data_IF_463184571075
#
_entry.id   IF_463184571075
#
_cell.length_a   1.000
_cell.length_b   1.000
_cell.length_c   1.000
_cell.angle_alpha   90.00
_cell.angle_beta   90.00
_cell.angle_gamma   90.00
#
_symmetry.space_group_name_H-M   'P 1'
#
loop_
_entity.id
_entity.type
_entity.pdbx_description
1 polymer ?
#
# COMPACT_ATOMS: atom_id res chain seq x y z
N UNK A 1 3.78 18.69 -21.34
CA UNK A 1 3.04 17.30 -19.94
C UNK A 1 2.16 17.11 -21.38
N UNK A 2 1.91 15.79 -21.79
CA UNK A 2 1.43 15.12 -22.49
C UNK A 2 0.01 14.95 -21.89
N UNK A 3 -1.18 15.57 -22.68
CA UNK A 3 -1.89 15.86 -22.16
C UNK A 3 -3.33 14.32 -21.91
N UNK A 4 -2.83 13.52 -21.48
CA UNK A 4 -3.35 12.01 -21.28
C UNK A 4 -3.58 11.63 -19.93
N UNK A 5 -5.10 12.13 -19.67
CA UNK A 5 -5.67 11.99 -18.47
C UNK A 5 -4.87 10.90 -18.03
N UNK A 6 -5.37 10.35 -16.66
CA UNK A 6 -4.42 9.15 -15.70
C UNK A 6 -6.16 8.20 -15.87
N UNK A 7 -6.07 6.54 -16.41
CA UNK A 7 -7.12 6.12 -16.82
C UNK A 7 -8.17 6.12 -15.80
N UNK A 8 -9.74 6.39 -15.73
CA UNK A 8 -10.80 6.08 -15.17
C UNK A 8 -10.81 5.14 -14.17
N UNK A 9 -10.85 4.02 -14.83
CA UNK A 9 -10.76 2.93 -14.79
C UNK A 9 -10.11 2.32 -13.26
N UNK A 10 -9.03 3.13 -13.16
CA UNK A 10 -7.34 2.80 -12.15
C UNK A 10 -7.31 3.50 -10.92
N UNK A 11 -8.90 4.80 -11.19
CA UNK A 11 -9.11 5.05 -9.95
C UNK A 11 -9.75 4.78 -9.26
N UNK A 12 -10.92 3.92 -10.01
CA UNK A 12 -12.09 3.42 -9.41
C UNK A 12 -11.44 2.32 -8.78
N UNK A 13 -10.79 1.55 -9.19
CA UNK A 13 -10.61 0.07 -8.33
C UNK A 13 -9.32 0.42 -7.20
N UNK A 14 -8.72 1.63 -7.25
CA UNK A 14 -7.86 2.02 -6.44
C UNK A 14 -9.00 2.41 -4.74
N UNK A 15 -10.18 3.50 -5.59
CA UNK A 15 -11.29 3.68 -4.32
C UNK A 15 -11.69 2.35 -4.12
N UNK A 16 -12.19 1.26 -4.38
CA UNK A 16 -13.01 0.57 -4.35
C UNK A 16 -12.30 -0.68 -3.47
N UNK A 17 -10.59 -0.74 -3.58
CA UNK A 17 -9.95 -1.26 -2.62
C UNK A 17 -9.98 -0.72 -1.68
N UNK A 18 -9.64 0.81 -1.26
CA UNK A 18 -9.88 1.37 -0.26
C UNK A 18 -11.71 1.86 0.91
N UNK A 19 -12.25 1.35 0.03
CA UNK A 19 -13.61 0.86 0.25
C UNK A 19 -13.88 -0.07 1.52
N UNK A 20 -13.05 -0.93 0.95
CA UNK A 20 -13.10 -2.51 1.55
C UNK A 20 -11.66 -2.80 2.95
N UNK A 21 -10.54 -2.13 2.49
CA UNK A 21 -9.82 -1.61 3.30
C UNK A 21 -10.05 -1.03 4.96
N UNK A 22 -10.09 0.10 4.09
CA UNK A 22 -10.36 1.21 5.56
C UNK A 22 -11.78 0.36 6.50
N UNK A 23 -12.65 -0.21 6.12
CA UNK A 23 -13.38 -0.78 7.12
C UNK A 23 -12.80 -1.85 7.25
N UNK A 24 -12.53 -2.48 7.13
CA UNK A 24 -11.85 -4.15 7.66
C UNK A 24 -11.07 -3.69 9.13
N UNK A 25 -9.97 -2.68 8.54
CA UNK A 25 -9.05 -2.40 9.41
C UNK A 25 -9.12 -1.48 9.85
N UNK A 26 -10.30 -0.88 10.56
CA UNK A 26 -10.69 0.08 11.04
C UNK A 26 -11.03 -0.59 12.11
N UNK A 27 -11.90 -2.06 11.94
CA UNK A 27 -12.88 -2.55 13.00
C UNK A 27 -11.72 -3.53 13.62
N UNK A 28 -10.46 -3.89 12.81
CA UNK A 28 -9.81 -5.19 12.98
C UNK A 28 -8.14 -4.75 14.02
N UNK A 29 -7.92 -3.38 13.86
CA UNK A 29 -6.71 -2.52 14.04
C UNK A 29 -7.17 -1.21 14.88
N UNK A 30 -8.09 -1.16 14.71
CA UNK A 30 -8.40 0.64 14.79
C UNK A 30 -8.31 1.66 14.72
N UNK A 31 -8.63 3.26 14.63
CA UNK A 31 -8.41 4.04 13.84
C UNK A 31 -6.73 4.58 13.71
N UNK A 32 -5.76 4.32 14.93
CA UNK A 32 -4.45 4.57 14.89
C UNK A 32 -3.56 3.90 13.74
N UNK A 33 -4.39 2.53 13.53
CA UNK A 33 -2.87 1.97 12.30
C UNK A 33 -3.28 3.07 10.68
N UNK A 34 -4.08 3.68 10.80
CA UNK A 34 -3.88 4.89 9.86
C UNK A 34 -2.95 5.82 10.08
N UNK A 35 -2.13 5.71 10.92
CA UNK A 35 -1.34 6.34 11.27
C UNK A 35 0.19 5.86 10.87
N UNK A 36 0.24 4.63 10.25
CA UNK A 36 1.63 4.05 9.53
C UNK A 36 2.03 4.87 8.43
N UNK A 37 3.55 5.16 8.01
CA UNK A 37 3.75 5.53 6.93
C UNK A 37 2.82 5.71 5.62
N UNK A 38 2.91 3.36 5.16
CA UNK A 38 2.21 2.90 4.42
C UNK A 38 1.01 3.42 3.97
N UNK A 39 -0.15 3.46 5.25
CA UNK A 39 -1.35 3.37 5.07
C UNK A 39 -1.82 5.23 4.89
N UNK A 40 -0.71 6.03 5.53
CA UNK A 40 -1.36 7.17 4.83
C UNK A 40 -0.55 7.67 3.49
N UNK A 41 0.23 7.09 2.74
CA UNK A 41 0.49 6.97 1.77
C UNK A 41 -0.83 6.43 0.68
N UNK A 42 -1.10 5.55 1.46
CA UNK A 42 -2.06 5.11 0.42
C UNK A 42 -3.71 5.47 0.78
N UNK A 43 -3.41 6.35 1.53
CA UNK A 43 -4.58 7.32 1.53
C UNK A 43 -4.36 8.77 0.73
N UNK A 44 -3.25 9.00 0.81
CA UNK A 44 -2.47 10.36 0.13
C UNK A 44 -2.71 9.89 -1.76
N UNK A 45 -2.36 8.76 -1.76
CA UNK A 45 -2.41 8.34 -3.13
C UNK A 45 -3.86 8.26 -4.03
N UNK A 46 -4.69 8.12 -3.55
CA UNK A 46 -6.00 8.31 -3.59
C UNK A 46 -7.00 9.38 -4.21
N UNK A 47 -5.99 10.11 -3.20
CA UNK A 47 -6.60 12.04 -3.18
C UNK A 47 -5.11 11.96 -4.70
N UNK A 48 -4.00 11.50 -4.64
CA UNK A 48 -3.73 12.08 -6.41
C UNK A 48 -3.86 12.00 -7.15
N UNK A 49 -4.16 10.60 -7.19
CA UNK A 49 -5.38 9.82 -8.17
C UNK A 49 -6.53 10.45 -8.92
N UNK A 50 -7.47 11.33 -7.97
CA UNK A 50 -8.60 11.81 -8.19
C UNK A 50 -7.83 13.42 -8.60
N UNK A 51 -6.78 13.88 -8.22
CA UNK A 51 -6.27 15.09 -8.58
C UNK A 51 -5.35 15.29 -9.44
N UNK A 52 -5.36 13.85 -10.17
CA UNK A 52 -3.78 13.77 -10.78
C UNK A 52 -2.59 14.42 -10.72
N UNK A 53 -2.14 14.80 -9.55
CA UNK A 53 -1.52 15.45 -8.55
C UNK A 53 0.05 14.90 -8.64
N UNK A 54 0.91 15.36 -9.45
CA UNK A 54 2.39 14.54 -9.63
C UNK A 54 2.83 15.23 -8.46
N UNK A 55 3.05 16.15 -7.46
CA UNK A 55 3.09 16.52 -6.37
C UNK A 55 2.81 15.78 -5.25
N UNK A 56 1.47 15.51 -5.17
CA UNK A 56 1.32 14.20 -3.65
C UNK A 56 1.37 13.12 -4.34
N UNK A 57 1.43 12.79 -5.38
CA UNK A 57 2.72 11.23 -5.63
C UNK A 57 4.02 11.02 -5.10
N UNK A 58 4.91 12.34 -5.54
CA UNK A 58 5.96 12.76 -5.36
C UNK A 58 6.37 12.69 -4.28
N UNK A 59 5.78 13.46 -3.09
CA UNK A 59 5.86 13.49 -1.85
C UNK A 59 5.23 12.40 -0.86
N UNK A 60 4.56 11.28 -1.43
CA UNK A 60 4.32 9.90 -0.95
C UNK A 60 5.24 9.11 -1.44
N UNK A 61 6.03 8.93 -2.89
CA UNK A 61 6.86 7.64 -2.87
C UNK A 61 8.10 8.21 -1.93
N UNK A 62 8.73 9.50 -2.13
CA UNK A 62 9.65 9.57 -1.13
C UNK A 62 9.49 9.20 0.10
N UNK A 63 8.42 10.09 1.14
CA UNK A 63 8.00 9.15 2.08
C UNK A 63 8.00 7.69 2.51
N UNK A 64 7.76 6.64 1.34
CA UNK A 64 7.33 5.07 1.33
C UNK A 64 8.51 4.47 0.89
N UNK A 65 9.05 4.88 0.00
CA UNK A 65 9.98 4.03 -1.03
C UNK A 65 10.89 3.14 -0.21
N UNK A 66 11.65 3.77 0.74
CA UNK A 66 12.50 3.07 1.67
C UNK A 66 11.61 1.68 2.38
N UNK A 67 10.39 2.19 3.53
CA UNK A 67 10.14 1.38 4.00
C UNK A 67 9.05 -0.06 3.21
N UNK A 68 8.38 0.77 2.16
CA UNK A 68 7.85 -0.11 1.04
C UNK A 68 9.10 -1.12 0.68
N UNK A 69 10.53 -0.57 0.27
CA UNK A 69 11.40 -1.86 -0.57
C UNK A 69 11.64 -2.72 0.58
N UNK A 70 11.73 -1.95 2.11
CA UNK A 70 12.42 -3.24 3.01
C UNK A 70 11.40 -3.96 3.47
N UNK A 71 9.89 -3.21 3.45
CA UNK A 71 8.96 -4.96 3.11
C UNK A 71 8.98 -5.64 2.11
N UNK A 72 8.71 -5.36 1.23
CA UNK A 72 9.16 -6.34 -0.02
C UNK A 72 10.11 -7.53 0.31
N UNK A 73 11.32 -6.57 0.21
CA UNK A 73 12.62 -8.02 0.75
C UNK A 73 12.01 -8.53 1.73
N UNK A 74 11.85 -8.29 2.63
CA UNK A 74 11.85 -9.05 3.49
C UNK A 74 10.60 -9.82 3.65
N UNK A 75 9.23 -9.53 3.00
CA UNK A 75 8.29 -10.59 2.90
C UNK A 75 8.79 -11.74 1.38
N UNK A 76 9.54 -11.22 0.05
CA UNK A 76 9.73 -12.16 -0.23
C UNK A 76 10.72 -12.99 -0.33
N UNK A 77 12.10 -11.86 0.75
CA UNK A 77 12.92 -13.26 1.20
C UNK A 77 12.20 -13.92 2.17
N UNK A 78 11.61 -14.21 2.96
CA UNK A 78 10.74 -14.86 3.70
C UNK A 78 9.91 -15.76 2.65
N UNK A 79 9.34 -15.45 1.96
CA UNK A 79 8.16 -16.35 0.80
C UNK A 79 9.42 -17.45 0.11
N UNK A 80 10.54 -16.82 -0.64
CA UNK A 80 11.56 -17.64 -1.15
C UNK A 80 12.51 -18.85 -0.40
N UNK A 81 12.89 -18.01 0.41
CA UNK A 81 13.71 -19.25 1.46
C UNK A 81 13.25 -19.14 3.08
N UNK A 82 12.06 -19.16 3.33
CA UNK A 82 11.43 -19.32 4.68
C UNK A 82 12.46 -19.05 5.84
N UNK A 83 13.40 -17.50 5.24
CA UNK A 83 14.01 -17.22 6.71
C UNK A 83 13.56 -16.18 7.17
N UNK A 84 13.56 -15.66 8.57
CA UNK A 84 13.30 -13.91 8.80
C UNK A 84 14.30 -13.66 8.19
N UNK A 85 13.90 -12.02 7.97
CA UNK A 85 15.16 -11.08 7.95
C UNK A 85 15.13 -9.97 8.28
N UNK A 86 14.01 -9.35 8.39
CA UNK A 86 13.86 -8.18 9.28
C UNK A 86 12.59 -8.39 9.98
N UNK A 87 11.66 -9.08 9.66
CA UNK A 87 10.36 -9.09 10.90
C UNK A 87 9.13 -8.24 10.10
N UNK A 88 9.48 -7.41 9.37
CA UNK A 88 8.71 -6.33 9.23
C UNK A 88 7.17 -6.67 8.26
N UNK A 89 7.48 -7.81 7.44
CA UNK A 89 5.86 -8.68 7.23
C UNK A 89 5.79 -10.05 7.53
N UNK A 90 6.41 -10.63 9.14
CA UNK A 90 6.17 -11.66 9.82
C UNK A 90 4.59 -12.32 9.94
N UNK A 91 3.80 -10.99 10.24
CA UNK A 91 2.55 -11.19 10.36
C UNK A 91 1.57 -11.88 9.08
N UNK A 92 2.39 -11.62 8.12
CA UNK A 92 1.98 -12.24 6.59
C UNK A 92 1.98 -13.80 6.91
N UNK A 93 2.97 -14.24 7.80
CA UNK A 93 3.14 -15.20 7.52
C UNK A 93 2.45 -16.67 8.54
N UNK A 94 1.61 -15.95 9.78
CA UNK A 94 1.25 -15.94 10.80
C UNK A 94 -0.18 -17.30 10.57
N UNK A 95 -0.34 -18.29 11.15
CA UNK A 95 -1.46 -18.90 11.01
C UNK A 95 -2.44 -18.24 11.37
N UNK A 96 -2.19 -17.98 13.03
CA UNK A 96 -3.28 -17.15 13.69
C UNK A 96 -4.34 -15.67 13.02
N UNK A 97 -3.21 -15.44 11.81
CA UNK A 97 -4.31 -14.41 11.50
C UNK A 97 -5.19 -14.70 10.21
N UNK A 98 -6.30 -13.94 10.19
CA UNK A 98 -7.10 -14.31 8.81
C UNK A 98 -6.93 -14.10 7.50
N UNK A 99 -7.00 -15.17 6.67
CA UNK A 99 -6.31 -14.93 5.27
C UNK A 99 -6.70 -13.37 4.81
N UNK A 100 -8.01 -12.95 4.76
CA UNK A 100 -8.62 -11.57 4.41
C UNK A 100 -7.35 -10.56 4.80
N UNK A 101 -6.97 -10.56 6.43
CA UNK A 101 -6.48 -9.23 6.49
C UNK A 101 -5.07 -9.06 5.81
N UNK A 102 -4.46 -10.70 5.99
CA UNK A 102 -2.61 -10.50 5.04
C UNK A 102 -2.81 -10.75 3.49
N UNK A 103 -3.87 -10.57 3.04
CA UNK A 103 -4.59 -10.33 1.45
C UNK A 103 -4.14 -8.35 1.52
N UNK A 104 -5.71 -8.07 2.39
CA UNK A 104 -5.89 -6.75 1.99
C UNK A 104 -3.91 -6.05 2.16
N UNK A 105 -3.24 -6.47 3.42
CA UNK A 105 -1.80 -5.97 3.42
C UNK A 105 -0.84 -5.62 2.64
N UNK A 106 -1.37 -6.74 1.37
CA UNK A 106 -0.04 -7.11 -0.07
C UNK A 106 -0.35 -5.32 -1.03
N UNK A 107 -1.04 -5.01 -0.14
CA UNK A 107 -0.75 -3.37 -0.65
C UNK A 107 0.35 -2.82 -1.12
N UNK A 108 1.26 -3.01 0.24
CA UNK A 108 2.69 -2.90 0.32
C UNK A 108 3.32 -2.88 -0.71
N UNK A 109 3.44 -4.32 -1.87
CA UNK A 109 3.72 -4.93 -3.03
C UNK A 109 3.64 -3.87 -4.17
N UNK A 110 1.62 -3.12 -3.97
CA UNK A 110 0.89 -2.78 -5.19
C UNK A 110 1.36 -0.86 -4.83
N UNK A 111 1.56 -0.45 -3.87
CA UNK A 111 1.78 0.97 -3.84
C UNK A 111 2.55 1.65 -3.73
N UNK A 112 3.53 1.02 -3.82
CA UNK A 112 5.26 2.03 -5.04
C UNK A 112 5.08 1.49 -6.24
N UNK A 113 4.43 0.76 -7.07
CA UNK A 113 4.18 0.65 -8.24
C UNK A 113 3.42 1.23 -8.87
N UNK A 114 2.07 1.52 -7.81
CA UNK A 114 0.93 2.89 -8.14
C UNK A 114 1.45 4.06 -8.29
N UNK A 115 2.38 4.42 -7.32
CA UNK A 115 3.29 5.83 -7.14
C UNK A 115 3.93 5.92 -7.89
N UNK A 116 4.73 5.33 -9.06
CA UNK A 116 5.92 5.00 -9.38
C UNK A 116 5.03 5.01 -11.18
N UNK A 117 4.19 4.22 -10.96
CA UNK A 117 3.11 4.51 -12.47
C UNK A 117 2.61 5.88 -12.40
N UNK A 118 2.20 7.18 -11.63
CA UNK A 118 1.39 7.97 -11.71
C UNK A 118 2.16 9.19 -11.25
N UNK A 119 3.46 9.12 -11.62
CA UNK A 119 4.56 10.25 -12.00
C UNK A 119 5.10 10.07 -13.16
#
# INVERSE_FOLDING_TARGET
MTGEQLPTWGKLLYTLFLGVLVPVYWVHWGPKNFLWFSDIALLTTAVSLWLESPLLASMMALAVALPELVWNADFFGRLLTGRHLFGLSDYMFDPGRPRYLRALSLFHVVLPVVLIWIL
#
